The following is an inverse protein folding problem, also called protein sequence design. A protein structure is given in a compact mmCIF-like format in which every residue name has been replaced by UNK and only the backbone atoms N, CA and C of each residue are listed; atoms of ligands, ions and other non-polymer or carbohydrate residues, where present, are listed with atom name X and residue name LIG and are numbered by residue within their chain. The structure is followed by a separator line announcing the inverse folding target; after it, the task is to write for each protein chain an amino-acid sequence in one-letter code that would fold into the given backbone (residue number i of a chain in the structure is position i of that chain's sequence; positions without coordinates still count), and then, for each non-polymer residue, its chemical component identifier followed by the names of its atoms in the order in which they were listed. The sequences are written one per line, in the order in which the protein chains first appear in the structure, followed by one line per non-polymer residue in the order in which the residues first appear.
data_IF_786855378580
#
_entry.id   IF_786855378580
#
_cell.length_a   1.000
_cell.length_b   1.000
_cell.length_c   1.000
_cell.angle_alpha   90.00
_cell.angle_beta   90.00
_cell.angle_gamma   90.00
#
_symmetry.space_group_name_H-M   'P 1'
#
loop_
_entity.id
_entity.type
_entity.pdbx_description
1 polymer ?
#
# COMPACT_ATOMS: atom_id res chain seq x y z
N UNK A 1 2.83 22.40 11.24
CA UNK A 1 3.33 21.23 11.16
C UNK A 1 3.12 20.55 9.61
N UNK A 2 4.50 20.63 9.18
CA UNK A 2 4.41 20.21 7.78
C UNK A 2 4.22 19.04 6.85
N UNK A 3 3.47 19.00 6.45
CA UNK A 3 3.41 17.01 5.79
C UNK A 3 4.30 16.56 5.18
N UNK A 4 4.51 15.25 5.29
CA UNK A 4 5.22 14.83 4.50
C UNK A 4 4.98 14.77 2.59
N UNK A 5 6.20 15.05 2.02
CA UNK A 5 5.65 14.82 0.62
C UNK A 5 5.50 13.16 0.60
N UNK A 6 4.54 12.98 0.18
CA UNK A 6 3.56 11.33 -0.11
C UNK A 6 4.58 10.90 -1.37
N UNK A 7 4.53 11.87 -2.30
CA UNK A 7 4.99 11.94 -3.98
C UNK A 7 6.25 10.98 -3.76
N UNK A 8 7.30 11.28 -3.24
CA UNK A 8 8.71 11.12 -2.50
C UNK A 8 8.98 10.22 -1.92
N UNK A 9 8.00 9.51 -0.39
CA UNK A 9 8.01 8.49 0.17
C UNK A 9 7.94 7.12 -0.89
N UNK A 10 8.30 5.92 -0.40
CA UNK A 10 8.15 4.97 -1.01
C UNK A 10 6.87 4.22 -0.27
N UNK A 11 6.56 2.76 -1.43
CA UNK A 11 5.21 2.34 -0.97
C UNK A 11 4.86 2.19 0.64
N UNK A 12 5.97 1.42 1.44
CA UNK A 12 6.62 1.17 2.40
C UNK A 12 6.16 2.29 3.54
N UNK A 13 6.50 2.74 2.93
CA UNK A 13 6.73 4.35 3.92
C UNK A 13 5.56 5.07 4.55
N UNK A 14 4.81 5.26 2.73
CA UNK A 14 3.50 5.58 2.95
C UNK A 14 2.39 4.92 3.52
N UNK A 15 2.77 3.97 3.08
CA UNK A 15 1.71 2.56 3.72
C UNK A 15 1.62 2.73 5.22
N UNK A 16 2.83 2.88 6.22
CA UNK A 16 2.78 3.07 7.42
C UNK A 16 2.42 4.03 7.96
N UNK A 17 2.59 5.41 7.34
CA UNK A 17 2.03 6.70 7.40
C UNK A 17 0.55 6.53 7.57
N UNK A 18 -0.16 6.06 6.35
CA UNK A 18 -1.48 5.81 6.59
C UNK A 18 -1.88 4.81 7.33
N UNK A 19 -1.20 3.88 7.75
CA UNK A 19 -1.60 3.05 9.02
C UNK A 19 -1.73 4.07 10.46
N UNK A 20 -0.52 4.63 10.54
CA UNK A 20 -0.51 5.47 11.69
C UNK A 20 -1.52 6.92 12.19
N UNK A 21 -1.69 7.11 10.47
CA UNK A 21 -2.77 8.58 10.07
C UNK A 21 -3.88 8.41 9.47
N UNK A 22 -4.68 6.63 10.06
CA UNK A 22 -5.68 6.90 9.39
C UNK A 22 -6.85 7.53 8.70
N UNK A 23 -7.06 8.83 9.25
CA UNK A 23 -7.86 9.78 9.25
C UNK A 23 -7.14 10.85 8.48
N UNK A 24 -6.05 10.74 7.48
CA UNK A 24 -5.06 11.64 6.39
C UNK A 24 -5.55 11.16 5.01
N UNK A 25 -6.79 11.77 4.49
CA UNK A 25 -6.95 11.31 3.24
C UNK A 25 -6.28 11.71 1.70
N UNK A 26 -5.81 12.65 2.16
CA UNK A 26 -4.38 12.87 1.65
C UNK A 26 -2.92 11.71 1.47
N UNK A 27 -2.50 11.25 2.32
CA UNK A 27 -1.93 10.11 2.58
C UNK A 27 -2.92 8.62 2.27
N UNK A 28 -3.70 8.49 2.07
CA UNK A 28 -4.43 7.41 1.85
C UNK A 28 -4.50 7.71 -0.60
N UNK A 29 -5.09 8.50 -0.42
CA UNK A 29 -5.00 8.84 -2.08
C UNK A 29 -3.70 8.60 -2.81
N UNK A 30 -2.10 9.49 -2.22
CA UNK A 30 -1.26 9.23 -2.30
C UNK A 30 -1.09 7.61 -2.75
N UNK A 31 -1.17 6.89 -1.43
CA UNK A 31 -0.76 5.33 -1.47
C UNK A 31 -1.58 4.83 -2.80
N UNK A 32 -2.89 5.09 -2.42
CA UNK A 32 -3.81 5.00 -3.57
C UNK A 32 -3.57 4.81 -5.09
N UNK A 33 -2.89 5.77 -5.31
CA UNK A 33 -2.22 6.51 -6.74
C UNK A 33 -1.00 5.74 -6.82
N UNK A 34 -0.23 5.48 -5.98
CA UNK A 34 1.27 4.50 -6.05
C UNK A 34 0.29 3.10 -6.35
N UNK A 35 -0.24 2.55 -5.58
CA UNK A 35 -0.78 1.58 -5.94
C UNK A 35 -1.49 1.18 -7.44
N UNK A 36 -2.05 2.05 -8.33
CA UNK A 36 -2.87 2.02 -9.32
C UNK A 36 -1.60 2.12 -10.09
N UNK A 37 -0.79 3.61 -9.90
CA UNK A 37 0.52 3.94 -11.28
C UNK A 37 1.37 2.30 -11.42
N UNK A 38 1.63 1.94 -9.92
CA UNK A 38 2.31 0.37 -10.15
C UNK A 38 1.80 -0.57 -11.28
N UNK A 39 2.53 -0.32 -12.74
CA UNK A 39 1.60 -1.26 -13.63
C UNK A 39 1.65 -3.10 -13.74
N UNK A 40 2.21 -3.56 -12.46
CA UNK A 40 2.40 -4.92 -11.89
C UNK A 40 0.92 -5.52 -11.57
N UNK A 41 0.07 -4.85 -11.19
CA UNK A 41 -1.34 -4.93 -10.44
C UNK A 41 -2.48 -4.13 -10.64
N UNK A 42 -3.18 -4.59 -12.09
CA UNK A 42 -4.37 -3.90 -12.43
C UNK A 42 -5.01 -4.46 -11.58
N UNK A 43 -5.54 -3.83 -10.22
CA UNK A 43 -6.71 -4.30 -9.35
C UNK A 43 -7.80 -3.40 -10.35
N UNK A 44 -8.43 -4.26 -10.93
CA UNK A 44 -9.99 -3.67 -11.33
C UNK A 44 -11.29 -3.83 -10.59
N UNK A 45 -10.65 -4.11 -9.35
CA UNK A 45 -12.06 -4.27 -8.48
C UNK A 45 -11.38 -4.43 -7.03
N UNK A 46 -12.47 -3.80 -6.18
CA UNK A 46 -12.51 -3.84 -4.28
C UNK A 46 -11.61 -5.38 -3.90
N UNK A 47 -12.03 -6.13 -4.46
CA UNK A 47 -11.91 -7.80 -4.28
C UNK A 47 -10.73 -7.90 -4.42
N UNK A 48 -10.24 -7.65 -5.99
CA UNK A 48 -8.71 -7.84 -6.22
C UNK A 48 -7.64 -6.97 -5.23
N UNK A 49 -8.33 -5.84 -4.46
CA UNK A 49 -7.39 -5.32 -3.62
C UNK A 49 -7.41 -5.82 -2.96
N UNK A 50 -8.47 -6.12 -1.77
CA UNK A 50 -8.23 -7.01 -0.61
C UNK A 50 -7.32 -8.57 -0.45
N UNK A 51 -7.53 -8.77 -1.89
CA UNK A 51 -7.20 -10.50 -1.81
C UNK A 51 -5.85 -10.33 -2.18
N UNK A 52 -4.49 -8.84 -3.18
CA UNK A 52 -3.78 -8.50 -2.86
C UNK A 52 -3.29 -8.25 -1.56
N UNK A 53 -3.98 -7.00 -0.76
CA UNK A 53 -3.45 -7.10 0.73
C UNK A 53 -3.27 -8.39 1.42
N UNK A 54 -4.29 -9.34 1.22
CA UNK A 54 -4.04 -10.57 1.95
C UNK A 54 -3.25 -11.30 1.84
N UNK A 55 -2.49 -11.36 0.32
CA UNK A 55 -1.58 -12.07 -0.41
C UNK A 55 -0.17 -11.80 0.33
N UNK A 56 0.15 -10.66 0.30
CA UNK A 56 1.10 -9.64 0.57
C UNK A 56 1.50 -9.99 2.19
N UNK A 57 0.11 -10.27 2.90
CA UNK A 57 0.35 -10.74 3.79
C UNK A 57 0.96 -11.95 4.38
N UNK A 58 0.53 -12.87 3.63
CA UNK A 58 0.94 -14.48 3.24
C UNK A 58 2.71 -14.99 2.88
N UNK A 59 2.50 -13.90 2.12
CA UNK A 59 4.25 -14.26 1.76
C UNK A 59 5.54 -13.66 2.67
N UNK A 60 5.55 -13.72 3.58
CA UNK A 60 6.52 -13.18 4.53
C UNK A 60 6.40 -14.17 5.83
N UNK A 61 5.82 -15.15 5.36
CA UNK A 61 5.87 -16.62 6.87
C UNK A 61 6.57 -18.01 6.09
N UNK A 62 6.25 -18.26 4.81
CA UNK A 62 6.55 -19.52 4.31
C UNK A 62 8.11 -19.43 3.29
N UNK A 63 9.32 -18.98 3.54
CA UNK A 63 10.55 -19.28 3.71
C UNK A 63 10.78 -20.28 4.57
N UNK A 64 10.11 -21.44 5.07
CA UNK A 64 10.90 -22.23 5.41
C UNK A 64 10.25 -24.03 5.03
N UNK A 65 11.38 -24.37 4.42
CA UNK A 65 11.47 -25.77 4.43
C UNK A 65 11.12 -26.29 2.55
N UNK A 66 12.03 -26.98 1.98
CA UNK A 66 11.77 -27.15 0.29
C UNK A 66 12.88 -27.64 -0.25
#
# INVERSE_FOLDING_TARGET
MSKPNFSEMSREELASYVMKHRHDDEAFYALADKVYASPRIRVQSMEQLADLIRTTQKTEGDQSAG
#
